data_IF_347772038736
#
_entry.id   IF_347772038736
#
_cell.length_a   1.000
_cell.length_b   1.000
_cell.length_c   1.000
_cell.angle_alpha   90.00
_cell.angle_beta   90.00
_cell.angle_gamma   90.00
#
_symmetry.space_group_name_H-M   'P 1'
#
loop_
_entity.id
_entity.type
_entity.pdbx_description
1 polymer ?
#
# COMPACT_ATOMS: atom_id res chain seq x y z
N UNK A 1 18.63 5.90 9.59
CA UNK A 1 18.63 5.21 8.61
C UNK A 1 19.58 4.56 7.49
N UNK A 2 20.82 3.41 7.78
CA UNK A 2 21.76 3.27 6.91
C UNK A 2 20.65 2.52 5.92
N UNK A 3 21.54 3.08 4.47
CA UNK A 3 20.82 2.97 3.27
C UNK A 3 21.57 1.17 3.00
N UNK A 4 20.01 0.34 2.79
CA UNK A 4 20.28 -0.94 2.96
C UNK A 4 20.13 -0.78 0.90
N UNK A 5 21.31 -1.87 0.96
CA UNK A 5 21.62 -2.55 -0.39
C UNK A 5 21.89 -1.60 -1.56
N UNK A 6 22.48 -0.70 -1.50
CA UNK A 6 23.89 -0.41 -2.67
C UNK A 6 24.94 -0.78 -2.24
N UNK A 7 25.94 -1.86 -1.75
CA UNK A 7 26.72 -1.93 -1.68
C UNK A 7 27.43 -2.36 -3.44
N UNK A 8 28.86 -2.00 -3.81
CA UNK A 8 29.17 -3.09 -5.19
C UNK A 8 29.33 -4.34 -5.43
N UNK A 9 28.11 -4.91 -6.02
CA UNK A 9 28.06 -6.21 -6.16
C UNK A 9 26.45 -7.00 -5.05
N UNK A 10 25.60 -5.69 -5.02
CA UNK A 10 24.24 -6.15 -4.49
C UNK A 10 23.72 -6.77 -5.42
N UNK A 11 23.38 -8.09 -6.05
CA UNK A 11 22.17 -8.69 -6.74
C UNK A 11 20.65 -8.46 -6.29
N UNK A 12 20.60 -8.32 -4.90
CA UNK A 12 19.18 -8.55 -3.98
C UNK A 12 19.05 -9.97 -4.02
N UNK A 13 19.92 -10.87 -3.94
CA UNK A 13 19.93 -12.52 -4.04
C UNK A 13 19.49 -13.01 -2.58
N UNK A 14 19.41 -14.22 -2.27
CA UNK A 14 18.71 -14.69 -0.99
C UNK A 14 20.12 -14.73 -0.41
N UNK A 15 21.10 -14.64 -1.21
CA UNK A 15 22.16 -14.92 0.00
C UNK A 15 22.90 -13.58 -0.23
N UNK A 16 22.91 -12.57 -0.48
CA UNK A 16 23.32 -11.27 -0.60
C UNK A 16 22.41 -10.64 0.96
N UNK A 17 21.77 -11.54 0.64
CA UNK A 17 20.12 -11.08 2.43
C UNK A 17 20.62 -11.34 3.36
N UNK A 18 21.26 -12.87 2.89
CA UNK A 18 21.49 -13.82 4.16
C UNK A 18 23.41 -13.42 4.62
N UNK A 19 23.94 -12.86 3.96
CA UNK A 19 24.88 -12.29 4.40
C UNK A 19 25.06 -10.78 5.42
N UNK A 20 24.02 -9.88 4.43
CA UNK A 20 23.58 -8.60 5.33
C UNK A 20 22.69 -8.74 6.45
N UNK A 21 22.13 -9.90 6.65
CA UNK A 21 21.22 -9.96 8.41
C UNK A 21 22.51 -10.92 9.04
N UNK A 22 23.31 -11.26 8.57
CA UNK A 22 24.71 -12.17 9.55
C UNK A 22 25.07 -10.78 10.27
N UNK A 23 25.62 -10.09 9.26
CA UNK A 23 26.33 -8.92 9.68
C UNK A 23 25.50 -8.00 11.19
N UNK A 24 24.36 -7.84 10.22
CA UNK A 24 23.59 -6.76 11.40
C UNK A 24 23.03 -7.63 12.30
N UNK A 25 22.81 -8.69 12.51
CA UNK A 25 22.71 -9.60 13.74
C UNK A 25 23.43 -9.56 14.76
N UNK A 26 24.82 -9.56 14.20
CA UNK A 26 26.40 -9.98 14.92
C UNK A 26 26.58 -8.12 15.14
N UNK A 27 26.47 -7.39 14.62
CA UNK A 27 26.92 -5.78 15.02
C UNK A 27 25.90 -5.49 16.06
N UNK A 28 24.87 -5.12 15.47
CA UNK A 28 24.15 -4.16 16.24
C UNK A 28 23.21 -5.17 17.32
N UNK A 29 23.08 -6.45 17.52
CA UNK A 29 22.74 -7.33 17.97
C UNK A 29 23.48 -8.56 19.27
N UNK A 30 24.58 -7.98 18.97
CA UNK A 30 25.83 -9.59 18.76
C UNK A 30 25.23 -10.97 19.09
N UNK A 31 24.08 -11.20 18.28
CA UNK A 31 23.47 -11.96 18.08
C UNK A 31 23.66 -12.99 16.60
N UNK A 32 23.97 -14.82 16.62
CA UNK A 32 24.35 -15.36 15.48
C UNK A 32 22.83 -15.50 14.59
N UNK A 33 23.09 -15.70 13.20
CA UNK A 33 21.88 -15.84 12.49
C UNK A 33 21.51 -17.04 12.68
N UNK A 34 22.70 -18.55 13.19
CA UNK A 34 21.81 -19.34 13.28
C UNK A 34 20.91 -19.88 14.54
N UNK A 35 21.13 -18.91 15.35
CA UNK A 35 19.39 -18.32 16.46
C UNK A 35 18.37 -18.03 15.57
N UNK A 36 18.36 -17.51 14.70
CA UNK A 36 16.93 -17.38 14.07
C UNK A 36 16.15 -18.95 14.26
N UNK A 37 14.92 -18.47 14.28
CA UNK A 37 14.21 -19.71 14.98
C UNK A 37 13.22 -19.80 13.86
N UNK A 38 12.95 -18.11 12.68
CA UNK A 38 11.61 -18.51 11.32
C UNK A 38 11.47 -17.05 10.62
N UNK A 39 12.10 -17.08 9.75
CA UNK A 39 11.80 -15.75 9.07
C UNK A 39 10.22 -15.38 8.72
N UNK A 40 9.75 -14.29 8.98
CA UNK A 40 8.32 -13.73 8.64
C UNK A 40 8.57 -13.09 7.46
N UNK A 41 7.75 -13.49 6.14
CA UNK A 41 7.59 -12.55 4.89
C UNK A 41 6.76 -13.28 4.11
N UNK A 42 6.79 -12.55 3.11
CA UNK A 42 6.20 -12.75 1.52
C UNK A 42 6.80 -13.73 1.15
N UNK A 43 5.61 -14.80 0.25
CA UNK A 43 6.29 -16.13 0.02
C UNK A 43 6.83 -16.01 -1.15
N UNK A 44 7.80 -14.97 -1.36
CA UNK A 44 8.29 -14.26 -2.94
C UNK A 44 9.59 -15.24 -2.70
N UNK A 45 10.15 -15.72 -4.19
CA UNK A 45 11.25 -16.59 -4.33
C UNK A 45 12.68 -16.30 -3.50
N UNK A 46 12.68 -14.76 -3.30
CA UNK A 46 13.90 -14.60 -2.36
C UNK A 46 13.58 -14.83 -1.09
N UNK A 47 12.74 -14.75 -0.30
CA UNK A 47 12.48 -15.24 0.60
C UNK A 47 12.13 -16.51 1.50
N UNK A 48 11.68 -17.50 0.44
CA UNK A 48 11.69 -18.82 0.57
C UNK A 48 12.85 -19.41 0.35
N UNK A 49 14.12 -18.86 -0.72
CA UNK A 49 15.23 -19.56 -0.47
C UNK A 49 15.94 -18.78 0.48
N UNK A 50 15.73 -17.84 1.25
CA UNK A 50 16.52 -17.37 2.17
C UNK A 50 16.31 -18.21 3.49
N UNK A 51 14.90 -18.32 3.74
CA UNK A 51 14.64 -19.65 4.50
C UNK A 51 15.10 -20.95 4.42
N UNK A 52 15.23 -21.39 3.35
CA UNK A 52 16.01 -22.67 3.09
C UNK A 52 17.40 -22.43 3.04
N UNK A 53 18.35 -21.59 2.53
CA UNK A 53 19.34 -21.28 3.42
C UNK A 53 19.66 -21.21 4.95
N UNK A 54 18.69 -20.61 5.66
CA UNK A 54 19.01 -20.99 7.10
C UNK A 54 17.99 -22.21 7.96
N UNK A 55 17.96 -22.97 6.95
CA UNK A 55 16.73 -24.40 7.28
C UNK A 55 15.94 -23.93 8.94
N UNK A 56 15.76 -22.82 8.45
CA UNK A 56 14.09 -22.25 9.45
C UNK A 56 12.56 -22.41 8.42
N UNK A 57 12.16 -22.23 9.38
CA UNK A 57 10.13 -22.17 8.43
C UNK A 57 10.45 -21.06 8.42
N UNK A 58 9.74 -20.97 7.01
CA UNK A 58 8.60 -19.64 6.13
C UNK A 58 7.28 -19.52 6.90
N UNK A 59 7.41 -17.96 7.86
CA UNK A 59 6.24 -17.87 8.63
C UNK A 59 5.90 -16.96 7.37
N UNK A 60 4.26 -17.33 6.42
CA UNK A 60 3.64 -16.25 5.56
C UNK A 60 3.37 -14.87 6.43
N UNK A 61 3.72 -13.96 5.71
CA UNK A 61 3.09 -12.28 6.16
C UNK A 61 1.67 -12.37 5.96
N UNK A 62 1.31 -12.12 7.27
CA UNK A 62 -0.50 -11.90 7.46
C UNK A 62 -0.91 -10.30 6.42
N UNK A 63 -0.11 -9.52 6.43
CA UNK A 63 -0.62 -8.17 5.77
C UNK A 63 -0.36 -8.75 4.29
N UNK A 64 0.14 -9.95 3.74
CA UNK A 64 0.45 -9.95 2.20
C UNK A 64 -1.01 -10.94 2.37
N UNK A 65 -1.47 -11.57 2.78
CA UNK A 65 -2.17 -12.71 2.71
C UNK A 65 -3.62 -12.12 2.50
N UNK A 66 -3.60 -10.91 3.53
CA UNK A 66 -4.81 -10.04 3.52
C UNK A 66 -4.70 -9.42 2.17
N UNK A 67 -3.81 -8.77 1.78
CA UNK A 67 -3.99 -8.02 0.39
C UNK A 67 -4.05 -8.82 -1.02
N UNK A 68 -4.16 -9.94 -0.74
CA UNK A 68 -4.59 -10.99 -1.44
C UNK A 68 -5.80 -11.28 -1.81
N UNK A 69 -6.67 -11.28 0.15
CA UNK A 69 -8.01 -11.67 -0.12
C UNK A 69 -8.61 -10.02 -0.53
N UNK A 70 -8.39 -8.91 -0.18
CA UNK A 70 -8.76 -7.62 -0.18
C UNK A 70 -8.62 -7.77 -2.41
N UNK A 71 -8.03 -8.05 -2.80
CA UNK A 71 -8.20 -8.12 -4.30
C UNK A 71 -9.00 -8.71 -4.81
N UNK A 72 -9.44 -9.69 -4.51
CA UNK A 72 -11.03 -10.16 -4.88
C UNK A 72 -12.18 -9.60 -4.82
N UNK A 73 -11.98 -8.98 -3.20
CA UNK A 73 -12.95 -8.05 -2.30
C UNK A 73 -13.17 -6.70 -3.74
N UNK A 74 -12.26 -6.14 -4.11
CA UNK A 74 -12.19 -4.85 -4.75
C UNK A 74 -12.21 -5.05 -6.42
N UNK A 75 -12.37 -6.43 -6.88
CA UNK A 75 -12.25 -6.32 -8.26
C UNK A 75 -13.63 -6.10 -8.85
N UNK A 76 -14.72 -6.26 -8.11
CA UNK A 76 -16.16 -5.90 -8.51
C UNK A 76 -16.00 -4.27 -8.30
N UNK A 77 -15.46 -3.58 -7.64
CA UNK A 77 -15.41 -2.08 -7.87
C UNK A 77 -14.40 -1.46 -8.75
N UNK A 78 -13.63 -2.62 -9.13
CA UNK A 78 -12.25 -2.04 -9.90
C UNK A 78 -12.91 -0.40 -11.01
N UNK A 79 -14.32 -0.46 -11.84
CA UNK A 79 -14.59 0.53 -12.71
C UNK A 79 -14.66 1.68 -11.52
N UNK A 80 -15.29 1.74 -10.51
CA UNK A 80 -16.05 3.22 -10.04
C UNK A 80 -14.89 3.63 -9.52
N UNK A 81 -13.44 2.31 -9.26
CA UNK A 81 -12.14 3.05 -8.28
C UNK A 81 -11.29 3.76 -9.14
N UNK A 82 -11.62 3.36 -11.00
CA UNK A 82 -10.48 3.82 -11.65
C UNK A 82 -11.31 5.12 -11.93
N UNK A 83 -12.86 5.00 -12.02
CA UNK A 83 -12.96 6.86 -12.07
C UNK A 83 -12.54 7.78 -10.78
N UNK A 84 -12.36 7.06 -9.58
CA UNK A 84 -12.41 7.93 -8.61
C UNK A 84 -10.57 8.10 -9.03
N UNK A 85 -9.84 7.12 -9.22
CA UNK A 85 -8.74 7.78 -9.42
C UNK A 85 -8.22 8.35 -10.85
N UNK A 86 -9.63 8.76 -11.79
CA UNK A 86 -9.23 9.48 -12.89
C UNK A 86 -9.39 11.19 -11.86
N UNK A 87 -10.18 11.17 -11.01
CA UNK A 87 -10.53 12.68 -10.59
C UNK A 87 -9.40 13.02 -9.50
N UNK A 88 -8.77 11.98 -8.73
CA UNK A 88 -7.70 12.23 -8.15
C UNK A 88 -6.28 12.40 -8.90
N UNK A 89 -6.71 12.00 -10.26
CA UNK A 89 -5.48 12.48 -10.61
C UNK A 89 -5.51 13.83 -11.57
N UNK A 90 -6.68 14.66 -12.02
CA UNK A 90 -7.18 15.55 -12.06
C UNK A 90 -6.81 16.40 -11.18
N UNK A 91 -7.14 16.24 -10.08
CA UNK A 91 -6.86 17.04 -8.80
C UNK A 91 -5.69 17.40 -8.42
N UNK A 92 -4.46 16.70 -8.72
CA UNK A 92 -2.84 16.71 -8.71
C UNK A 92 -2.44 17.16 -9.97
N UNK A 93 -2.86 17.86 -10.94
CA UNK A 93 -2.54 18.53 -11.45
C UNK A 93 -2.05 20.17 -11.08
N UNK A 94 -1.44 21.10 -11.50
CA UNK A 94 -0.45 21.99 -11.22
C UNK A 94 -1.76 23.13 -10.76
N UNK A 95 -2.72 23.27 -11.83
CA UNK A 95 -3.66 24.33 -11.73
C UNK A 95 -4.63 23.77 -10.42
N UNK A 96 -5.06 22.79 -10.50
CA UNK A 96 -6.13 22.32 -9.42
C UNK A 96 -5.51 22.08 -8.16
N UNK A 97 -3.98 21.40 -8.16
CA UNK A 97 -3.49 21.47 -6.65
C UNK A 97 -3.67 22.92 -5.96
N UNK A 98 -3.36 24.21 -6.96
CA UNK A 98 -3.25 25.06 -6.47
C UNK A 98 -4.43 25.87 -5.37
N UNK A 99 -5.28 25.47 -6.64
CA UNK A 99 -6.84 25.98 -5.84
C UNK A 99 -7.04 24.98 -4.82
N UNK A 100 -7.19 24.12 -4.51
CA UNK A 100 -7.36 22.65 -3.69
C UNK A 100 -6.40 23.54 -2.42
N UNK A 101 -5.44 23.55 -2.38
CA UNK A 101 -4.43 24.22 -1.30
C UNK A 101 -4.84 25.70 -0.64
N UNK A 102 -5.87 26.54 -1.32
CA UNK A 102 -5.95 27.36 -0.98
C UNK A 102 -7.67 27.25 -0.17
N UNK A 103 -8.10 26.19 -0.52
CA UNK A 103 -9.22 25.85 0.16
C UNK A 103 -8.97 24.70 1.31
N UNK A 104 -7.95 23.58 1.34
CA UNK A 104 -7.55 22.89 2.25
C UNK A 104 -6.32 22.30 2.14
N UNK A 105 -6.17 21.78 3.70
CA UNK A 105 -4.58 21.39 3.65
C UNK A 105 -4.39 19.72 3.13
N UNK A 106 -5.71 19.27 2.78
CA UNK A 106 -5.42 17.81 2.65
C UNK A 106 -4.87 17.93 0.75
N UNK A 107 -3.86 16.86 0.58
CA UNK A 107 -3.67 16.31 -0.83
C UNK A 107 -4.41 15.54 -1.37
N UNK A 108 -4.43 14.99 -2.82
CA UNK A 108 -5.00 13.92 -2.87
C UNK A 108 -3.95 12.46 -2.89
N UNK A 109 -4.80 11.42 -2.95
CA UNK A 109 -3.86 10.35 -2.51
C UNK A 109 -4.03 9.49 -4.03
N UNK A 110 -2.93 8.59 -4.76
CA UNK A 110 -3.33 7.91 -5.74
C UNK A 110 -3.12 6.28 -4.80
N UNK A 111 -4.01 5.75 -5.67
CA UNK A 111 -3.57 4.48 -5.29
C UNK A 111 -2.55 3.48 -6.04
N UNK A 112 -2.20 2.55 -5.39
CA UNK A 112 -1.09 1.51 -5.65
C UNK A 112 -2.09 0.22 -6.03
N UNK A 113 -2.44 -0.09 -7.32
CA UNK A 113 -2.78 -1.70 -7.28
C UNK A 113 -2.56 -2.57 -6.84
N UNK A 114 -1.28 -2.99 -6.20
CA UNK A 114 -1.09 -4.01 -4.99
C UNK A 114 -1.63 -4.05 -4.12
N UNK A 115 -1.28 -2.68 -3.45
CA UNK A 115 -1.82 -2.50 -2.34
C UNK A 115 -3.25 -1.69 -1.55
N UNK A 116 -3.80 -3.16 -1.15
CA UNK A 116 -5.58 -1.93 -0.54
C UNK A 116 -5.46 -1.41 -0.52
N UNK A 117 -4.46 -1.20 1.01
CA UNK A 117 -4.73 0.21 1.77
C UNK A 117 -4.24 1.33 1.09
N UNK A 118 -3.88 1.31 0.03
CA UNK A 118 -3.80 2.64 -0.78
C UNK A 118 -5.14 2.51 -1.70
N UNK A 119 -5.80 1.78 -2.15
CA UNK A 119 -7.58 1.98 -2.22
C UNK A 119 -8.11 2.85 -0.77
N UNK A 120 -7.52 2.03 0.36
CA UNK A 120 -8.79 2.63 1.11
C UNK A 120 -8.45 4.11 1.54
N UNK A 121 -6.90 4.13 1.59
CA UNK A 121 -6.50 6.10 1.86
C UNK A 121 -6.66 6.95 0.87
N UNK A 122 -7.02 6.10 -0.46
CA UNK A 122 -7.55 7.05 -2.03
C UNK A 122 -8.87 7.45 -1.67
N UNK A 123 -9.85 6.64 -1.12
CA UNK A 123 -11.51 6.73 -0.80
C UNK A 123 -11.57 7.41 0.11
N UNK A 124 -10.95 7.15 1.56
CA UNK A 124 -11.08 7.92 2.25
C UNK A 124 -10.69 9.44 2.54
N UNK A 125 -9.66 9.51 1.54
CA UNK A 125 -9.52 11.08 1.06
C UNK A 125 -10.17 11.83 0.10
N UNK A 126 -10.78 11.06 -1.22
CA UNK A 126 -11.81 11.35 -1.64
C UNK A 126 -13.21 11.87 -1.10
N UNK A 127 -13.73 10.92 -0.85
CA UNK A 127 -14.80 11.62 0.26
C UNK A 127 -14.92 12.84 0.88
N UNK A 128 -13.59 13.26 1.75
CA UNK A 128 -13.32 14.44 2.28
C UNK A 128 -13.24 15.68 1.17
N UNK A 129 -12.80 15.29 0.10
CA UNK A 129 -12.41 16.03 -0.84
C UNK A 129 -13.67 16.39 -1.69
N UNK A 130 -14.16 15.56 -2.04
CA UNK A 130 -15.99 15.74 -2.50
C UNK A 130 -16.60 16.86 -2.57
N UNK A 131 -16.60 17.29 -0.76
CA UNK A 131 -17.38 18.39 -0.09
C UNK A 131 -17.02 19.41 -0.92
N UNK A 132 -15.79 19.92 -1.87
CA UNK A 132 -15.03 21.48 -1.69
C UNK A 132 -14.93 21.15 -3.65
N UNK A 133 -15.09 20.10 -4.41
CA UNK A 133 -14.88 20.08 -5.43
C UNK A 133 -16.02 19.64 -6.39
N UNK A 134 -16.99 19.43 -5.63
CA UNK A 134 -17.96 18.85 -6.19
C UNK A 134 -19.03 20.04 -7.17
N UNK A 135 -18.82 21.36 -6.77
CA UNK A 135 -19.39 22.56 -7.49
C UNK A 135 -18.35 23.12 -8.17
N UNK A 136 -17.08 22.62 -8.41
CA UNK A 136 -16.08 23.00 -9.36
C UNK A 136 -15.99 22.49 -10.95
N UNK A 137 -16.31 23.48 -11.74
CA UNK A 137 -16.49 23.49 -13.25
C UNK A 137 -15.42 22.74 -14.00
N UNK A 138 -14.38 23.02 -13.43
CA UNK A 138 -13.54 22.57 -13.85
C UNK A 138 -12.87 21.07 -13.91
N UNK A 139 -13.60 20.20 -12.68
CA UNK A 139 -13.57 18.52 -12.69
C UNK A 139 -14.76 18.27 -12.65
N UNK A 140 -16.25 18.65 -13.13
CA UNK A 140 -17.53 17.86 -13.27
C UNK A 140 -17.21 16.96 -14.15
N UNK A 141 -16.81 17.06 -15.69
CA UNK A 141 -16.58 15.85 -16.56
C UNK A 141 -15.66 14.38 -15.30
N UNK A 142 -14.91 14.68 -14.23
CA UNK A 142 -13.87 13.53 -13.62
C UNK A 142 -14.54 12.92 -11.91
N UNK A 143 -15.93 13.96 -11.85
CA UNK A 143 -16.74 13.66 -10.98
C UNK A 143 -17.08 12.20 -10.76
N UNK A 144 -17.42 11.15 -10.60
CA UNK A 144 -17.92 9.79 -10.23
C UNK A 144 -19.22 10.06 -10.70
N UNK A 145 -20.22 9.41 -11.07
CA UNK A 145 -21.89 9.52 -11.07
C UNK A 145 -22.00 9.54 -9.39
N UNK A 146 -23.90 10.21 -9.10
CA UNK A 146 -24.25 9.71 -7.83
C UNK A 146 -24.59 8.22 -7.92
N UNK A 147 -24.52 7.52 -8.92
CA UNK A 147 -24.68 6.30 -8.29
C UNK A 147 -23.67 5.60 -8.14
N UNK A 148 -22.07 5.74 -8.78
CA UNK A 148 -20.84 4.98 -8.10
C UNK A 148 -20.63 5.92 -7.20
N UNK A 149 -20.86 7.00 -6.84
CA UNK A 149 -20.68 7.44 -5.54
C UNK A 149 -21.10 6.99 -4.64
N UNK A 150 -22.32 6.40 -4.75
CA UNK A 150 -22.90 5.65 -3.40
C UNK A 150 -22.51 4.08 -3.21
N UNK A 151 -22.10 3.06 -4.33
CA UNK A 151 -21.42 2.23 -4.24
C UNK A 151 -20.16 2.39 -3.31
N UNK A 152 -19.30 3.44 -4.16
CA UNK A 152 -18.46 3.89 -3.28
C UNK A 152 -17.64 4.12 -1.90
N UNK A 153 -19.33 5.21 -1.39
CA UNK A 153 -19.46 4.74 -0.45
C UNK A 153 -19.67 3.67 0.85
N UNK A 154 -20.57 3.25 0.31
CA UNK A 154 -20.97 1.20 0.73
C UNK A 154 -19.63 0.69 0.92
N UNK A 155 -19.19 0.63 -0.47
CA UNK A 155 -17.34 -0.10 -0.20
C UNK A 155 -16.53 0.82 0.97
N UNK A 156 -16.01 2.13 1.02
CA UNK A 156 -15.99 2.24 2.13
C UNK A 156 -15.88 2.35 3.75
N UNK A 157 -17.41 2.11 3.36
CA UNK A 157 -17.44 1.73 5.12
C UNK A 157 -16.99 -0.34 4.91
N UNK A 158 -17.25 -0.62 4.31
CA UNK A 158 -16.46 -2.39 4.46
C UNK A 158 -15.09 -2.27 4.47
N UNK A 159 -14.48 -1.21 4.11
CA UNK A 159 -12.93 -0.98 4.31
C UNK A 159 -12.54 -0.79 5.36
N UNK A 160 -13.25 0.30 5.80
CA UNK A 160 -13.53 0.69 7.23
C UNK A 160 -13.35 -0.44 8.53
N UNK A 161 -14.19 -1.54 7.94
CA UNK A 161 -13.96 -2.53 9.39
C UNK A 161 -12.58 -2.83 9.03
N UNK A 162 -12.42 -3.46 7.78
CA UNK A 162 -10.97 -4.32 7.20
C UNK A 162 -9.62 -3.43 8.20
N UNK A 163 -9.91 -2.22 7.62
CA UNK A 163 -8.55 -0.99 7.88
C UNK A 163 -8.26 -1.26 9.71
N UNK A 164 -9.47 -1.37 10.23
CA UNK A 164 -9.41 -1.72 12.28
C UNK A 164 -8.84 -2.75 12.41
N UNK A 165 -9.14 -3.89 11.53
CA UNK A 165 -8.42 -5.48 11.82
C UNK A 165 -6.71 -5.63 11.72
N UNK A 166 -6.63 -4.26 9.93
CA UNK A 166 -4.99 -4.53 10.06
C UNK A 166 -4.39 -3.75 10.58
N UNK A 167 -4.50 -2.76 11.30
CA UNK A 167 -3.64 -2.18 12.11
C UNK A 167 -3.25 -2.89 13.66
N UNK A 168 -3.63 -4.28 13.67
CA UNK A 168 -3.97 -5.03 14.83
C UNK A 168 -3.00 -6.82 14.21
N UNK A 169 -2.35 -6.45 12.78
CA UNK A 169 -2.04 -7.75 12.43
C UNK A 169 -0.23 -7.28 12.78
#
# INVERSE_FOLDING_TARGET
>A
MAPLLNKPGDDHSAETHRVFLQEMLRIDYGKDIGKCAFIVGDNCSVKRRLAGLLHVPLVGCASHRLNLAMEGILEESYQDLGSVQALVIKLRSLNQAAKLRLKMSLRPVIRQEIRWSSTFMMLDRNLKLLEFVKDDADVEDALPTRAENRRLKALHAELTNVESVTKAL
#
